data_IF_288310531543
#
_entry.id   IF_288310531543
#
_cell.length_a   1.000
_cell.length_b   1.000
_cell.length_c   1.000
_cell.angle_alpha   90.00
_cell.angle_beta   90.00
_cell.angle_gamma   90.00
#
_symmetry.space_group_name_H-M   'P 1'
#
loop_
_entity.id
_entity.type
_entity.pdbx_description
1 polymer ?
#
# COMPACT_ATOMS: atom_id res chain seq x y z
N UNK A 1 22.36 0.29 -19.42
CA UNK A 1 23.28 1.91 -18.94
C UNK A 1 22.55 2.62 -19.77
N UNK A 2 21.79 4.35 -19.24
CA UNK A 2 20.84 4.91 -19.91
C UNK A 2 21.92 5.48 -21.03
N UNK A 3 21.68 6.37 -22.16
CA UNK A 3 23.30 7.10 -23.00
C UNK A 3 21.90 8.45 -23.84
N UNK A 4 23.00 9.40 -23.83
CA UNK A 4 22.33 10.65 -24.19
C UNK A 4 23.14 10.88 -25.23
N UNK A 5 22.49 11.84 -26.10
CA UNK A 5 23.41 12.50 -27.14
C UNK A 5 23.39 13.77 -27.25
N UNK A 6 24.50 14.96 -26.85
CA UNK A 6 24.24 16.12 -26.54
C UNK A 6 25.11 16.62 -27.93
N UNK A 7 24.30 18.05 -28.18
CA UNK A 7 24.70 18.52 -29.68
C UNK A 7 24.57 20.19 -29.19
N UNK A 8 26.09 20.84 -28.96
CA UNK A 8 25.74 21.53 -29.01
C UNK A 8 27.54 22.57 -29.19
N UNK A 9 27.40 23.81 -29.94
CA UNK A 9 28.73 24.15 -30.60
C UNK A 9 29.62 24.68 -28.93
N UNK A 10 29.03 24.96 -28.28
CA UNK A 10 29.93 25.46 -26.84
C UNK A 10 30.39 24.37 -26.28
N UNK A 11 31.63 24.10 -26.48
CA UNK A 11 32.28 23.17 -25.56
C UNK A 11 32.07 23.21 -23.73
N UNK A 12 32.25 24.59 -23.67
CA UNK A 12 31.77 24.80 -22.42
C UNK A 12 30.11 24.60 -21.76
N UNK A 13 29.27 24.76 -22.64
CA UNK A 13 28.05 24.44 -22.15
C UNK A 13 27.57 22.36 -22.64
N UNK A 14 28.50 22.05 -23.42
CA UNK A 14 28.40 20.66 -23.39
C UNK A 14 28.92 19.95 -22.10
N UNK A 15 29.99 20.74 -21.65
CA UNK A 15 30.86 20.25 -20.35
C UNK A 15 29.98 20.68 -19.19
N UNK A 16 28.87 21.85 -19.03
CA UNK A 16 28.09 22.20 -17.86
C UNK A 16 26.94 20.82 -18.19
N UNK A 17 26.60 20.66 -19.21
CA UNK A 17 25.08 19.89 -19.60
C UNK A 17 25.66 18.57 -19.20
N UNK A 18 26.89 17.90 -19.91
CA UNK A 18 27.28 16.85 -19.33
C UNK A 18 27.32 16.26 -18.19
N UNK A 19 28.10 17.10 -17.12
CA UNK A 19 27.60 16.89 -15.56
C UNK A 19 26.42 16.84 -15.34
N UNK A 20 25.28 17.35 -15.41
CA UNK A 20 23.92 17.26 -15.25
C UNK A 20 23.73 15.69 -15.39
N UNK A 21 23.86 15.05 -16.77
CA UNK A 21 23.25 13.95 -16.90
C UNK A 21 24.08 12.70 -16.85
N UNK A 22 25.79 12.72 -16.14
CA UNK A 22 26.48 11.96 -15.79
C UNK A 22 26.23 11.97 -13.60
N UNK A 23 25.76 12.90 -13.31
CA UNK A 23 24.90 13.28 -11.87
C UNK A 23 23.66 12.06 -11.95
N UNK A 24 23.54 11.76 -12.85
CA UNK A 24 21.92 10.90 -13.15
C UNK A 24 22.52 9.36 -13.69
N UNK A 25 23.79 9.16 -13.43
CA UNK A 25 24.17 7.69 -14.20
C UNK A 25 23.99 7.72 -15.72
N UNK A 26 24.01 8.42 -16.28
CA UNK A 26 23.61 8.74 -18.15
C UNK A 26 24.97 8.98 -18.61
N UNK A 27 25.38 8.57 -19.73
CA UNK A 27 26.38 7.96 -20.48
C UNK A 27 25.87 9.15 -21.33
N UNK A 28 27.15 10.08 -21.86
CA UNK A 28 26.59 11.03 -22.69
C UNK A 28 27.61 11.30 -23.92
N UNK A 29 27.16 11.00 -25.21
CA UNK A 29 27.60 11.12 -26.25
C UNK A 29 27.61 12.41 -26.87
N UNK A 30 28.68 13.04 -27.55
CA UNK A 30 28.42 14.68 -27.82
C UNK A 30 29.09 14.81 -29.28
N UNK A 31 27.95 15.68 -29.97
CA UNK A 31 28.68 16.56 -31.21
C UNK A 31 28.76 18.19 -31.34
N UNK A 32 29.65 18.73 -31.66
CA UNK A 32 29.73 20.41 -31.68
C UNK A 32 28.91 21.09 -33.15
N UNK A 33 27.76 20.17 -33.67
CA UNK A 33 27.23 20.28 -34.92
C UNK A 33 25.87 19.49 -35.06
N UNK A 34 24.90 20.42 -35.99
CA UNK A 34 24.14 19.40 -36.44
C UNK A 34 24.58 17.78 -37.31
N UNK A 35 25.45 18.16 -38.23
CA UNK A 35 25.90 17.15 -39.38
C UNK A 35 26.73 16.40 -38.39
N UNK A 36 27.41 16.54 -37.59
CA UNK A 36 28.01 15.41 -36.37
C UNK A 36 26.74 15.03 -35.61
N UNK A 37 26.02 15.28 -34.96
CA UNK A 37 24.74 15.09 -34.26
C UNK A 37 24.00 13.44 -35.62
N UNK A 38 23.96 14.26 -36.58
CA UNK A 38 22.89 13.38 -37.49
C UNK A 38 23.72 11.90 -37.85
N UNK A 39 25.34 11.96 -38.13
CA UNK A 39 26.23 11.23 -38.02
C UNK A 39 26.10 9.93 -36.50
N UNK A 40 26.25 10.80 -35.44
CA UNK A 40 26.34 9.92 -34.39
C UNK A 40 24.98 9.24 -34.21
N UNK A 41 24.06 9.96 -34.64
CA UNK A 41 22.26 9.07 -34.49
C UNK A 41 22.46 7.91 -35.55
N UNK A 42 23.14 7.91 -36.71
CA UNK A 42 23.32 7.23 -37.42
C UNK A 42 23.99 5.24 -36.83
N UNK A 43 24.92 6.08 -36.02
CA UNK A 43 25.78 5.14 -35.57
C UNK A 43 25.78 3.88 -34.57
N UNK A 44 24.70 4.75 -33.20
CA UNK A 44 24.67 4.99 -32.00
C UNK A 44 23.18 4.79 -31.67
N UNK A 45 22.31 3.97 -30.49
CA UNK A 45 21.51 3.94 -30.23
C UNK A 45 21.45 5.24 -28.86
N UNK A 46 20.50 5.76 -28.71
CA UNK A 46 20.68 6.80 -27.74
C UNK A 46 18.79 6.92 -26.67
N UNK A 47 19.07 6.96 -25.56
CA UNK A 47 17.54 6.98 -25.07
C UNK A 47 17.27 8.07 -24.84
N UNK A 48 18.02 9.77 -25.07
CA UNK A 48 17.91 11.06 -25.25
C UNK A 48 18.28 11.83 -25.90
N UNK A 49 17.99 12.89 -26.73
CA UNK A 49 18.66 13.47 -27.70
C UNK A 49 18.50 14.79 -27.03
N UNK A 50 19.17 15.52 -26.62
CA UNK A 50 19.89 17.12 -25.97
C UNK A 50 20.21 17.98 -26.60
N UNK A 51 19.83 19.18 -27.41
CA UNK A 51 20.71 19.84 -28.48
C UNK A 51 20.61 21.22 -28.53
N UNK A 52 21.00 22.37 -29.05
CA UNK A 52 20.99 23.66 -28.99
C UNK A 52 20.16 24.54 -30.19
N UNK A 53 19.50 25.31 -29.86
CA UNK A 53 18.51 26.28 -30.62
C UNK A 53 19.33 26.60 -32.10
N UNK A 54 20.82 27.14 -31.65
CA UNK A 54 21.72 27.47 -32.46
C UNK A 54 22.94 26.29 -32.46
N UNK A 55 22.91 25.71 -33.62
CA UNK A 55 24.10 24.36 -33.90
C UNK A 55 25.11 25.20 -34.49
N UNK A 56 24.97 26.18 -34.64
CA UNK A 56 26.32 26.67 -35.79
C UNK A 56 26.39 26.27 -37.39
N UNK A 57 25.86 25.45 -37.46
CA UNK A 57 25.77 24.72 -39.11
C UNK A 57 23.72 24.64 -39.60
N UNK A 58 23.40 24.64 -38.50
CA UNK A 58 21.86 24.19 -38.44
C UNK A 58 21.23 24.79 -37.76
N UNK A 59 20.09 25.18 -37.36
CA UNK A 59 19.03 25.43 -36.28
C UNK A 59 18.51 24.46 -36.04
N UNK A 60 18.81 24.38 -34.40
CA UNK A 60 17.64 23.27 -34.06
C UNK A 60 16.31 22.32 -34.33
N UNK A 61 15.24 23.06 -34.77
CA UNK A 61 14.37 22.71 -35.15
C UNK A 61 13.98 21.80 -36.69
N UNK A 62 15.00 22.49 -37.43
CA UNK A 62 15.46 21.90 -38.78
C UNK A 62 16.70 20.82 -38.73
N UNK A 63 17.00 20.84 -37.78
CA UNK A 63 18.10 19.50 -37.59
C UNK A 63 17.00 18.31 -36.83
N UNK A 64 16.19 18.77 -36.20
CA UNK A 64 15.01 17.27 -35.77
C UNK A 64 14.48 17.31 -36.83
N UNK A 65 13.72 18.12 -37.50
CA UNK A 65 12.94 17.45 -38.78
C UNK A 65 13.68 16.62 -39.83
N UNK A 66 15.04 17.09 -39.94
CA UNK A 66 15.76 15.62 -40.72
C UNK A 66 16.00 14.74 -40.15
N UNK A 67 16.40 14.77 -38.35
CA UNK A 67 16.39 13.40 -37.38
C UNK A 67 14.90 12.47 -37.88
N UNK A 68 14.15 13.05 -38.09
CA UNK A 68 12.96 12.01 -38.38
C UNK A 68 12.34 11.97 -39.65
N UNK A 69 12.67 12.64 -40.75
CA UNK A 69 12.72 12.32 -41.91
C UNK A 69 13.64 11.58 -42.43
N UNK A 70 14.87 11.09 -41.84
CA UNK A 70 15.65 9.74 -41.61
C UNK A 70 15.09 8.98 -40.92
N UNK A 71 14.01 8.71 -39.89
CA UNK A 71 13.79 8.36 -38.78
C UNK A 71 14.92 7.74 -37.78
N UNK A 72 15.40 8.81 -37.87
CA UNK A 72 16.94 8.51 -36.24
C UNK A 72 15.83 9.11 -35.57
N UNK A 73 16.56 8.31 -34.31
CA UNK A 73 15.84 8.61 -32.66
C UNK A 73 14.20 8.46 -32.93
N UNK A 74 13.47 7.74 -33.65
CA UNK A 74 12.79 7.12 -33.23
C UNK A 74 12.25 7.23 -31.46
N UNK A 75 11.05 7.67 -30.86
CA UNK A 75 10.72 7.35 -30.07
C UNK A 75 11.57 7.86 -28.57
N UNK A 76 12.66 8.32 -28.96
CA UNK A 76 13.52 9.24 -28.24
C UNK A 76 13.29 10.66 -27.71
N UNK A 77 12.78 10.94 -26.93
CA UNK A 77 12.73 12.25 -26.19
C UNK A 77 13.64 13.56 -26.33
N UNK A 78 13.45 14.27 -27.59
CA UNK A 78 14.46 15.59 -27.87
C UNK A 78 13.85 16.48 -26.92
N UNK A 79 15.36 16.66 -26.42
CA UNK A 79 15.23 18.23 -25.22
C UNK A 79 16.02 19.68 -25.90
N UNK A 80 15.27 20.94 -26.49
CA UNK A 80 15.90 21.89 -26.98
C UNK A 80 16.15 23.16 -26.67
N UNK A 81 17.50 23.31 -26.25
CA UNK A 81 18.32 24.63 -25.50
C UNK A 81 17.85 25.43 -25.83
N UNK A 82 17.25 26.62 -25.25
CA UNK A 82 17.29 27.97 -26.01
C UNK A 82 17.72 29.14 -25.12
N UNK A 83 18.46 30.20 -25.09
CA UNK A 83 18.88 31.22 -24.47
C UNK A 83 18.01 31.86 -23.75
N UNK A 84 17.24 32.41 -24.64
CA UNK A 84 15.45 33.24 -24.34
C UNK A 84 14.74 32.23 -25.23
N UNK A 85 14.08 31.44 -25.07
CA UNK A 85 12.57 30.78 -25.60
C UNK A 85 11.26 32.02 -25.69
N UNK A 86 11.21 32.52 -26.45
CA UNK A 86 10.11 33.45 -26.83
C UNK A 86 9.09 32.53 -27.61
N UNK A 87 7.63 32.88 -27.83
CA UNK A 87 6.63 32.24 -27.86
C UNK A 87 6.89 31.73 -29.17
N UNK A 88 7.51 32.33 -30.26
CA UNK A 88 7.95 31.85 -31.32
C UNK A 88 8.93 30.64 -31.97
N UNK A 89 9.65 30.74 -30.88
CA UNK A 89 11.05 29.48 -31.02
C UNK A 89 10.20 28.38 -30.14
N UNK A 90 9.30 28.66 -29.46
CA UNK A 90 8.65 27.38 -29.12
C UNK A 90 7.61 27.04 -29.54
N UNK A 91 6.87 27.57 -30.50
CA UNK A 91 5.90 27.33 -31.36
C UNK A 91 6.64 26.41 -32.44
N UNK A 92 7.76 26.90 -33.15
CA UNK A 92 8.34 26.11 -34.15
C UNK A 92 8.91 24.89 -33.66
N UNK A 93 9.31 24.80 -32.25
CA UNK A 93 10.00 23.14 -31.75
C UNK A 93 9.25 22.20 -31.76
N UNK A 94 7.60 22.69 -31.11
CA UNK A 94 6.73 22.07 -31.30
C UNK A 94 6.38 21.32 -32.33
N UNK A 95 6.29 22.46 -33.24
CA UNK A 95 5.70 21.96 -34.89
C UNK A 95 6.26 20.89 -35.37
N UNK A 96 7.94 21.19 -35.22
CA UNK A 96 9.22 20.36 -35.65
C UNK A 96 9.21 18.87 -35.04
N UNK A 97 8.34 18.86 -34.11
CA UNK A 97 7.55 17.81 -33.21
C UNK A 97 9.08 17.20 -31.79
N UNK A 98 9.83 18.71 -31.23
CA UNK A 98 10.36 18.70 -30.26
C UNK A 98 9.98 18.07 -28.77
N UNK A 99 10.36 17.08 -27.90
CA UNK A 99 9.84 16.92 -26.83
C UNK A 99 9.55 18.13 -25.94
N UNK A 100 10.67 18.83 -25.41
CA UNK A 100 10.64 20.07 -24.44
C UNK A 100 11.58 20.83 -24.95
N UNK A 101 11.40 22.12 -24.72
CA UNK A 101 12.30 23.51 -24.82
C UNK A 101 12.85 24.06 -23.19
N UNK A 102 13.83 24.13 -23.40
CA UNK A 102 14.47 24.52 -22.05
C UNK A 102 15.09 26.02 -22.07
N UNK A 103 14.87 26.92 -20.93
CA UNK A 103 16.03 28.35 -21.31
C UNK A 103 17.59 27.74 -21.00
N UNK A 104 18.55 27.92 -21.57
CA UNK A 104 20.05 27.65 -21.54
C UNK A 104 20.35 28.40 -19.66
N UNK A 105 18.97 29.25 -19.29
CA UNK A 105 19.28 30.27 -18.21
C UNK A 105 19.10 29.21 -17.05
N UNK A 106 17.86 28.33 -17.13
CA UNK A 106 17.21 27.31 -15.84
C UNK A 106 17.51 25.92 -16.14
N UNK A 107 19.35 25.54 -16.22
CA UNK A 107 19.38 24.12 -16.33
C UNK A 107 18.62 23.19 -15.15
N UNK A 108 18.54 23.80 -14.28
CA UNK A 108 17.79 23.28 -13.29
C UNK A 108 16.60 22.87 -13.57
N UNK A 109 15.62 23.10 -14.47
CA UNK A 109 14.36 22.36 -15.08
C UNK A 109 14.77 21.69 -15.83
N UNK A 110 15.71 21.33 -16.56
CA UNK A 110 16.55 20.17 -17.20
C UNK A 110 17.22 18.99 -16.39
N UNK A 111 17.69 19.73 -15.34
CA UNK A 111 18.25 18.35 -14.40
C UNK A 111 16.97 18.15 -13.75
N UNK A 112 15.81 18.43 -13.32
CA UNK A 112 14.70 18.31 -12.97
C UNK A 112 13.55 16.79 -13.92
N UNK A 113 13.84 17.15 -15.43
CA UNK A 113 13.29 16.50 -16.38
C UNK A 113 14.13 15.58 -16.36
N UNK A 114 15.56 15.19 -16.56
CA UNK A 114 16.11 13.98 -16.65
C UNK A 114 16.25 13.53 -15.10
N UNK A 115 16.10 13.86 -14.18
CA UNK A 115 15.63 12.99 -13.18
C UNK A 115 14.74 12.17 -12.70
N UNK A 116 13.35 13.06 -13.50
CA UNK A 116 12.14 12.28 -13.32
C UNK A 116 12.10 11.13 -13.91
N UNK A 117 12.84 11.19 -15.64
CA UNK A 117 13.25 10.38 -16.56
C UNK A 117 13.86 9.18 -16.40
N UNK A 118 15.00 9.46 -15.84
CA UNK A 118 15.94 8.33 -14.90
C UNK A 118 15.18 7.35 -14.00
N UNK A 119 14.62 7.74 -13.18
CA UNK A 119 13.74 7.41 -12.02
C UNK A 119 12.89 6.55 -12.88
N UNK A 120 12.00 7.11 -13.79
CA UNK A 120 11.30 6.48 -14.53
C UNK A 120 11.98 4.90 -15.41
N UNK A 121 12.81 5.39 -15.75
CA UNK A 121 13.49 4.05 -16.75
C UNK A 121 14.12 3.41 -16.23
N UNK A 122 15.08 3.46 -15.10
CA UNK A 122 15.32 3.06 -14.19
C UNK A 122 14.34 2.27 -13.18
N UNK A 123 13.41 1.84 -13.72
CA UNK A 123 12.27 1.23 -12.32
C UNK A 123 12.31 -0.05 -12.79
N UNK A 124 12.90 -0.72 -11.72
CA UNK A 124 12.00 -2.38 -12.36
C UNK A 124 10.61 -2.54 -11.57
N UNK A 125 9.95 -3.18 -11.87
CA UNK A 125 8.45 -3.29 -11.50
C UNK A 125 9.30 -5.42 -11.17
N UNK A 126 7.85 -5.55 -10.35
CA UNK A 126 8.40 -6.97 -10.11
C UNK A 126 6.78 -7.50 -9.98
N UNK A 127 6.91 -8.82 -9.94
CA UNK A 127 5.28 -9.64 -9.74
C UNK A 127 5.04 -10.30 -11.46
N UNK A 128 3.87 -10.59 -11.16
CA UNK A 128 2.96 -11.40 -12.63
C UNK A 128 2.48 -10.67 -12.85
N UNK A 129 2.21 -10.73 -14.34
CA UNK A 129 1.20 -10.05 -15.33
C UNK A 129 0.52 -11.04 -16.11
N UNK A 130 -0.87 -11.15 -16.20
CA UNK A 130 -1.86 -12.21 -16.80
C UNK A 130 -2.00 -11.35 -18.17
N UNK A 131 -1.72 -12.06 -19.55
CA UNK A 131 -1.67 -11.15 -20.49
C UNK A 131 -2.23 -12.09 -21.60
N UNK A 132 -3.59 -11.48 -22.10
CA UNK A 132 -4.32 -12.43 -22.95
C UNK A 132 -4.55 -11.48 -23.91
N UNK A 133 -3.67 -11.94 -25.54
CA UNK A 133 -3.66 -12.10 -26.83
C UNK A 133 -3.27 -12.94 -27.49
N UNK A 134 -4.79 -13.44 -28.75
CA UNK A 134 -4.39 -15.05 -29.56
C UNK A 134 -3.30 -13.88 -30.68
N UNK A 135 -3.02 -13.04 -30.85
CA UNK A 135 -1.98 -12.83 -31.75
C UNK A 135 -0.51 -13.15 -31.63
N UNK A 136 0.13 -14.12 -31.79
CA UNK A 136 1.20 -14.75 -30.93
C UNK A 136 2.44 -13.75 -31.62
N UNK A 137 2.29 -12.88 -32.27
CA UNK A 137 3.36 -11.45 -32.71
C UNK A 137 3.04 -10.57 -31.36
N UNK A 138 2.16 -10.27 -31.57
CA UNK A 138 1.25 -9.00 -30.93
C UNK A 138 1.82 -9.14 -29.17
N UNK A 139 1.32 -10.66 -28.95
CA UNK A 139 1.92 -11.09 -27.42
C UNK A 139 3.47 -11.29 -27.21
N UNK A 140 3.97 -11.81 -28.11
CA UNK A 140 5.36 -11.38 -28.45
C UNK A 140 5.69 -10.20 -27.81
N UNK A 141 5.38 -9.10 -28.87
CA UNK A 141 6.18 -8.05 -28.57
C UNK A 141 5.67 -7.22 -27.11
N UNK A 142 4.53 -7.76 -26.46
CA UNK A 142 4.12 -7.08 -25.19
C UNK A 142 4.60 -7.94 -24.06
N UNK A 143 4.94 -9.42 -23.89
CA UNK A 143 5.71 -9.99 -23.22
C UNK A 143 6.82 -9.53 -23.07
N UNK A 144 7.81 -9.11 -23.97
CA UNK A 144 9.47 -8.84 -24.28
C UNK A 144 9.26 -7.02 -23.25
N UNK A 145 8.53 -6.13 -23.93
CA UNK A 145 8.20 -5.05 -23.12
C UNK A 145 8.46 -5.17 -21.73
N UNK A 146 7.43 -6.08 -21.68
CA UNK A 146 6.95 -6.02 -20.07
C UNK A 146 8.17 -6.92 -19.06
N UNK A 147 8.88 -7.83 -19.46
CA UNK A 147 9.72 -8.62 -19.33
C UNK A 147 11.38 -7.90 -19.09
N UNK A 148 11.17 -6.60 -19.72
CA UNK A 148 12.45 -5.83 -19.54
C UNK A 148 11.99 -5.09 -18.51
N UNK A 149 10.73 -5.07 -18.01
CA UNK A 149 10.50 -4.10 -16.86
C UNK A 149 11.09 -4.65 -15.91
N UNK A 150 11.08 -6.04 -16.16
CA UNK A 150 10.88 -6.74 -14.50
C UNK A 150 9.65 -7.55 -14.19
N UNK A 151 8.91 -7.78 -15.06
CA UNK A 151 7.46 -8.53 -15.05
C UNK A 151 7.86 -9.90 -15.31
N UNK A 152 7.13 -10.81 -14.97
CA UNK A 152 6.94 -12.53 -14.48
C UNK A 152 5.36 -12.33 -15.81
N UNK A 153 5.38 -12.66 -17.17
CA UNK A 153 4.22 -12.44 -18.18
C UNK A 153 3.65 -14.08 -17.95
N UNK A 154 2.95 -14.48 -18.00
CA UNK A 154 1.76 -15.86 -17.89
C UNK A 154 0.21 -15.23 -19.12
N UNK A 155 0.92 -16.20 -20.13
CA UNK A 155 0.20 -15.78 -21.82
C UNK A 155 -0.86 -16.76 -21.71
N UNK A 156 -2.01 -15.85 -22.13
CA UNK A 156 -3.18 -17.07 -22.65
C UNK A 156 -3.65 -16.36 -24.17
N UNK A 157 -3.90 -17.27 -24.86
CA UNK A 157 -4.13 -17.05 -26.20
C UNK A 157 -5.98 -16.56 -26.32
N UNK A 158 -6.68 -17.35 -25.23
CA UNK A 158 -8.74 -16.82 -24.91
C UNK A 158 -8.73 -16.63 -23.76
N UNK A 159 -9.47 -15.67 -23.76
CA UNK A 159 -10.42 -15.24 -22.23
C UNK A 159 -10.38 -16.49 -21.79
N UNK A 160 -11.57 -17.50 -21.83
CA UNK A 160 -11.10 -18.11 -21.04
C UNK A 160 -10.69 -19.38 -20.07
N UNK A 161 -9.38 -19.69 -21.07
CA UNK A 161 -8.03 -20.55 -20.15
C UNK A 161 -7.76 -19.11 -19.64
N UNK A 162 -7.67 -17.63 -19.71
CA UNK A 162 -6.98 -16.75 -18.59
C UNK A 162 -8.21 -16.71 -17.33
N UNK A 163 -9.46 -16.86 -17.47
CA UNK A 163 -10.25 -16.78 -16.57
C UNK A 163 -10.50 -18.19 -15.32
N UNK A 164 -9.78 -18.98 -16.36
CA UNK A 164 -9.69 -19.98 -14.78
C UNK A 164 -9.07 -20.00 -14.17
N UNK A 165 -7.67 -18.92 -14.83
CA UNK A 165 -6.54 -19.36 -13.54
C UNK A 165 -6.61 -17.83 -12.75
N UNK A 166 -7.69 -16.91 -12.73
CA UNK A 166 -7.84 -15.79 -12.21
C UNK A 166 -7.94 -16.33 -10.08
N UNK A 167 -8.56 -17.09 -10.00
CA UNK A 167 -9.01 -17.47 -8.42
C UNK A 167 -7.73 -17.87 -8.01
N UNK A 168 -6.65 -19.06 -8.58
CA UNK A 168 -5.36 -19.91 -8.16
C UNK A 168 -4.04 -19.09 -8.63
N UNK A 169 -3.90 -18.07 -9.54
CA UNK A 169 -2.52 -17.30 -9.45
C UNK A 169 -2.94 -15.56 -8.79
N UNK A 170 -1.51 -15.29 -8.55
CA UNK A 170 -1.61 -14.11 -8.12
C UNK A 170 -1.22 -12.99 -8.53
N UNK A 171 -1.69 -12.37 -9.60
CA UNK A 171 -1.24 -11.55 -10.94
C UNK A 171 -1.36 -10.01 -10.02
N UNK A 172 -0.40 -8.99 -10.38
CA UNK A 172 -0.53 -7.92 -10.38
C UNK A 172 -1.17 -6.58 -11.29
N UNK A 173 -1.34 -7.18 -12.00
CA UNK A 173 -2.04 -6.54 -13.56
C UNK A 173 -2.40 -7.17 -14.81
N UNK A 174 -3.51 -7.19 -15.46
CA UNK A 174 -4.29 -7.72 -16.12
C UNK A 174 -3.85 -7.18 -17.29
N UNK A 175 -3.40 -7.49 -18.55
CA UNK A 175 -3.52 -7.20 -19.72
C UNK A 175 -4.43 -7.93 -20.71
N UNK A 176 -5.46 -7.30 -21.49
CA UNK A 176 -6.21 -8.37 -22.89
C UNK A 176 -6.45 -7.50 -23.65
N UNK A 177 -6.15 -7.82 -24.73
CA UNK A 177 -6.93 -7.36 -26.31
C UNK A 177 -8.70 -7.82 -25.92
N UNK A 178 -8.91 -6.36 -26.45
CA UNK A 178 -10.21 -6.62 -26.11
C UNK A 178 -11.27 -7.22 -27.16
N UNK A 179 -10.91 -7.60 -28.73
CA UNK A 179 -10.96 -8.74 -29.46
C UNK A 179 -9.72 -10.13 -29.35
N UNK A 180 -10.52 -10.89 -29.38
CA UNK A 180 -10.11 -12.59 -28.71
C UNK A 180 -10.47 -13.29 -29.74
N UNK A 181 -8.94 -14.13 -29.79
CA UNK A 181 -10.09 -15.77 -30.55
C UNK A 181 -10.72 -16.65 -29.39
N UNK A 182 -11.89 -17.23 -29.79
CA UNK A 182 -12.54 -17.73 -28.84
C UNK A 182 -14.01 -17.37 -28.65
N UNK A 183 -15.17 -17.70 -28.00
CA UNK A 183 -16.42 -17.40 -27.41
C UNK A 183 -16.52 -15.87 -26.54
N UNK A 184 -15.49 -15.52 -26.08
CA UNK A 184 -15.24 -14.38 -25.05
C UNK A 184 -14.27 -13.43 -25.40
N UNK A 185 -15.10 -12.18 -24.68
CA UNK A 185 -13.83 -11.25 -25.47
C UNK A 185 -12.87 -10.43 -24.18
N UNK A 186 -12.30 -9.89 -24.51
CA UNK A 186 -11.46 -8.99 -23.23
C UNK A 186 -12.34 -8.03 -22.47
N UNK A 187 -13.40 -8.14 -22.68
CA UNK A 187 -14.67 -7.60 -21.70
C UNK A 187 -14.96 -8.73 -20.83
N UNK A 188 -15.25 -9.98 -21.00
CA UNK A 188 -15.63 -11.05 -20.43
C UNK A 188 -14.41 -11.05 -19.26
N UNK A 189 -13.16 -11.03 -19.93
CA UNK A 189 -11.95 -10.50 -18.97
C UNK A 189 -12.02 -9.97 -18.02
N UNK A 190 -12.29 -8.40 -18.22
CA UNK A 190 -12.49 -7.52 -17.10
C UNK A 190 -13.54 -7.58 -16.10
N UNK A 191 -15.05 -8.17 -16.66
CA UNK A 191 -15.89 -8.54 -16.03
C UNK A 191 -15.71 -9.64 -15.14
N UNK A 192 -14.84 -10.53 -15.12
CA UNK A 192 -14.55 -11.78 -14.44
C UNK A 192 -13.47 -11.69 -13.66
N UNK A 193 -12.29 -10.54 -13.90
CA UNK A 193 -11.71 -9.98 -12.79
C UNK A 193 -12.51 -9.37 -11.30
N UNK A 194 -13.66 -8.27 -12.43
CA UNK A 194 -14.18 -7.52 -11.17
C UNK A 194 -15.24 -7.79 -10.30
N UNK A 195 -15.59 -9.52 -10.51
CA UNK A 195 -16.42 -10.37 -10.00
C UNK A 195 -15.57 -11.48 -8.68
N UNK A 196 -14.45 -10.90 -9.18
CA UNK A 196 -13.48 -11.87 -7.98
C UNK A 196 -13.55 -10.85 -6.23
N UNK A 197 -13.60 -11.62 -5.45
CA UNK A 197 -13.75 -11.41 -4.26
C UNK A 197 -13.04 -10.82 -3.65
N UNK A 198 -12.68 -9.65 -2.56
CA UNK A 198 -11.90 -9.15 -2.04
C UNK A 198 -10.52 -8.20 -2.77
N UNK A 199 -9.83 -8.08 -2.12
CA UNK A 199 -8.77 -7.36 -3.07
C UNK A 199 -8.36 -7.85 -4.54
N UNK A 200 -8.66 -8.72 -5.22
CA UNK A 200 -8.50 -9.59 -6.30
C UNK A 200 -9.75 -8.71 -7.27
N UNK A 201 -10.40 -8.08 -7.02
CA UNK A 201 -11.26 -6.91 -7.78
C UNK A 201 -10.99 -6.06 -8.25
N UNK A 202 -9.74 -5.41 -7.34
CA UNK A 202 -9.17 -4.21 -7.45
C UNK A 202 -7.54 -4.39 -8.10
N UNK A 203 -8.05 -5.44 -9.28
CA UNK A 203 -6.67 -5.79 -9.60
C UNK A 203 -6.43 -4.86 -10.75
N UNK A 204 -5.61 -4.01 -11.54
CA UNK A 204 -5.61 -2.73 -12.44
C UNK A 204 -5.21 -3.79 -13.32
N UNK A 205 -6.27 -3.23 -14.45
CA UNK A 205 -6.57 -4.14 -15.81
C UNK A 205 -6.12 -2.91 -17.21
N UNK A 206 -5.33 -3.04 -17.96
CA UNK A 206 -4.68 -2.79 -18.62
C UNK A 206 -5.48 -2.98 -20.17
N UNK A 207 -6.45 -2.61 -21.31
CA UNK A 207 -7.14 -2.88 -22.38
C UNK A 207 -5.92 -2.70 -23.06
N UNK A 208 -6.04 -3.81 -24.56
CA UNK A 208 -5.17 -3.06 -25.95
C UNK A 208 -6.23 -2.97 -27.08
N UNK A 209 -6.63 -1.92 -27.69
CA UNK A 209 -7.96 -1.52 -28.88
C UNK A 209 -7.14 -0.77 -30.04
N UNK A 210 -8.26 -0.95 -30.74
CA UNK A 210 -7.95 -0.40 -31.75
C UNK A 210 -8.21 0.98 -31.78
N UNK A 211 -7.67 1.70 -32.87
CA UNK A 211 -7.89 3.40 -32.53
C UNK A 211 -9.29 3.85 -33.23
N UNK A 212 -9.85 3.42 -33.87
CA UNK A 212 -11.55 3.54 -34.91
C UNK A 212 -12.22 3.85 -33.90
N UNK A 213 -12.67 2.94 -32.78
CA UNK A 213 -13.62 2.62 -32.11
C UNK A 213 -13.66 3.57 -30.38
N UNK A 214 -14.11 4.73 -30.76
CA UNK A 214 -14.60 5.54 -29.25
C UNK A 214 -15.54 4.84 -28.10
N UNK A 215 -16.48 4.23 -29.24
CA UNK A 215 -17.79 3.59 -28.02
C UNK A 215 -17.08 2.18 -27.61
N UNK A 216 -15.75 1.73 -28.08
CA UNK A 216 -15.60 0.24 -27.81
C UNK A 216 -14.69 0.78 -26.21
N UNK A 217 -13.60 1.92 -26.36
CA UNK A 217 -13.09 2.71 -25.41
C UNK A 217 -13.84 2.80 -24.13
N UNK A 218 -15.14 3.32 -24.54
CA UNK A 218 -16.06 3.75 -23.19
C UNK A 218 -16.57 2.52 -22.93
N UNK A 219 -16.74 1.66 -23.54
CA UNK A 219 -17.18 0.34 -23.02
C UNK A 219 -16.53 -0.31 -22.11
N UNK A 220 -14.83 -0.78 -22.51
CA UNK A 220 -13.49 -0.85 -21.79
C UNK A 220 -13.53 -0.11 -20.36
N UNK A 221 -13.82 0.85 -20.08
CA UNK A 221 -13.56 1.96 -19.14
C UNK A 221 -14.79 1.79 -18.62
N UNK A 222 -15.99 1.63 -18.85
CA UNK A 222 -17.39 0.98 -18.28
C UNK A 222 -17.39 -0.13 -17.25
N UNK A 223 -16.78 -0.76 -18.34
CA UNK A 223 -16.89 -2.34 -17.30
C UNK A 223 -15.58 -2.45 -16.48
N UNK A 224 -14.95 -1.70 -16.23
CA UNK A 224 -14.01 -1.37 -15.36
C UNK A 224 -12.55 -1.67 -15.56
N UNK A 225 -12.45 -1.58 -16.73
CA UNK A 225 -10.54 -1.53 -16.86
C UNK A 225 -10.19 0.35 -16.00
N UNK A 226 -8.74 0.04 -15.73
CA UNK A 226 -7.88 1.04 -15.32
C UNK A 226 -7.51 2.30 -16.76
N UNK A 227 -7.75 1.78 -17.81
CA UNK A 227 -6.52 2.42 -18.79
C UNK A 227 -6.61 1.15 -20.31
N UNK A 228 -6.43 1.98 -21.27
CA UNK A 228 -6.12 1.04 -22.79
C UNK A 228 -4.88 1.86 -23.66
N UNK A 229 -4.33 0.72 -24.25
CA UNK A 229 -3.30 1.39 -25.41
C UNK A 229 -4.02 0.83 -26.47
N UNK A 230 -3.56 2.02 -27.45
CA UNK A 230 -3.78 1.41 -28.64
C UNK A 230 -3.25 1.26 -30.07
N UNK A 231 -3.93 0.13 -30.40
CA UNK A 231 -2.93 -0.88 -31.31
C UNK A 231 -2.41 0.14 -32.88
N UNK A 232 -1.25 -0.13 -33.44
CA UNK A 232 -0.04 -0.78 -32.74
C UNK A 232 0.67 -0.70 -31.57
N UNK A 233 0.74 -1.11 -30.74
CA UNK A 233 1.38 -0.86 -29.29
C UNK A 233 2.26 -0.67 -29.48
N UNK A 234 2.71 0.25 -28.47
CA UNK A 234 4.18 1.30 -28.57
C UNK A 234 4.49 1.12 -27.40
N UNK A 235 6.21 0.13 -27.43
CA UNK A 235 6.56 0.19 -26.33
C UNK A 235 6.63 1.13 -25.37
N UNK A 236 6.78 2.06 -25.48
CA UNK A 236 7.28 3.45 -24.63
C UNK A 236 5.79 3.71 -23.75
N UNK A 237 4.61 3.91 -24.90
CA UNK A 237 3.42 4.02 -23.80
C UNK A 237 2.97 2.80 -23.20
N UNK A 238 2.86 1.46 -23.50
CA UNK A 238 2.88 0.21 -22.91
C UNK A 238 3.89 0.49 -21.24
N UNK A 239 4.92 0.55 -21.54
CA UNK A 239 5.90 0.61 -20.62
C UNK A 239 5.53 1.73 -19.63
N UNK A 240 5.01 3.15 -20.02
CA UNK A 240 4.49 4.00 -19.19
C UNK A 240 3.41 3.77 -18.20
N UNK A 241 2.21 3.49 -19.23
CA UNK A 241 0.94 2.75 -18.48
C UNK A 241 0.87 2.20 -17.76
N UNK A 242 1.65 0.94 -18.32
CA UNK A 242 2.51 -0.80 -16.89
C UNK A 242 2.91 0.61 -15.93
N UNK A 243 3.95 1.05 -15.72
CA UNK A 243 4.85 1.46 -14.51
C UNK A 243 3.65 2.39 -13.80
N UNK A 244 3.03 3.02 -14.28
CA UNK A 244 1.84 3.92 -13.38
C UNK A 244 0.46 3.50 -12.71
N UNK A 245 0.29 2.10 -13.48
CA UNK A 245 -0.85 1.47 -12.76
C UNK A 245 -0.40 0.66 -11.79
N UNK A 246 0.79 -0.04 -11.88
CA UNK A 246 1.47 -1.22 -11.07
C UNK A 246 2.01 0.08 -9.80
N UNK A 247 2.51 1.40 -10.06
CA UNK A 247 2.27 2.17 -8.94
C UNK A 247 1.24 2.61 -7.70
N UNK A 248 0.35 3.12 -8.53
CA UNK A 248 -0.60 3.41 -8.06
C UNK A 248 -1.55 1.82 -7.06
N UNK A 249 -1.01 1.05 -7.73
CA UNK A 249 -1.66 -0.37 -7.08
C UNK A 249 -0.65 -0.43 -5.40
N UNK A 250 0.59 -0.01 -5.58
CA UNK A 250 1.44 -0.37 -4.64
C UNK A 250 1.05 0.49 -4.04
N UNK A 251 0.86 1.84 -4.02
CA UNK A 251 0.82 2.82 -2.82
C UNK A 251 -0.84 2.15 -2.26
N UNK A 252 -2.15 1.93 -3.04
CA UNK A 252 -3.28 1.53 -2.29
C UNK A 252 -2.66 0.57 -1.65
N UNK A 253 -1.98 -0.42 -1.51
CA UNK A 253 -1.55 -1.73 -0.63
C UNK A 253 -0.95 -1.19 0.39
N UNK A 254 0.13 -0.09 0.34
CA UNK A 254 0.78 0.65 1.19
C UNK A 254 -0.54 1.43 2.33
N UNK A 255 -0.98 2.00 1.63
CA UNK A 255 -2.13 3.33 2.59
C UNK A 255 -2.97 1.73 3.16
N UNK A 256 -3.49 0.65 2.19
CA UNK A 256 -4.25 -0.14 3.58
C UNK A 256 -3.67 -1.39 4.38
N UNK A 257 -2.57 -1.08 4.06
CA UNK A 257 -1.57 -1.71 5.32
C UNK A 257 -1.21 -0.90 6.71
N UNK A 258 -0.82 0.41 6.29
CA UNK A 258 -0.80 1.42 7.21
C UNK A 258 -2.47 1.41 7.64
N UNK A 259 -3.47 1.99 7.87
CA UNK A 259 -4.56 1.65 7.85
C UNK A 259 -5.21 0.63 8.58
N UNK A 260 -4.35 -0.86 8.50
CA UNK A 260 -4.82 -1.58 9.59
C UNK A 260 -3.60 -1.67 10.73
N UNK A 261 -2.63 -1.39 10.68
CA UNK A 261 -1.42 -0.88 11.48
C UNK A 261 -1.97 0.33 12.44
N UNK A 262 -2.55 1.05 12.18
CA UNK A 262 -3.59 2.01 12.86
C UNK A 262 -4.59 1.86 13.51
N UNK A 263 -5.22 0.64 12.53
CA UNK A 263 -6.59 0.15 13.79
C UNK A 263 -6.08 -0.57 14.60
N UNK A 264 -4.78 -1.94 14.55
CA UNK A 264 -4.22 -2.37 15.58
C UNK A 264 -3.90 -1.58 17.08
N UNK A 265 -3.48 -0.24 16.31
CA UNK A 265 -2.68 0.65 17.23
C UNK A 265 -3.84 1.28 17.80
N UNK A 266 -4.82 1.44 17.56
CA UNK A 266 -5.77 1.88 18.16
C UNK A 266 -7.04 1.18 19.32
N UNK A 267 -6.42 -0.29 18.81
CA UNK A 267 -7.10 -1.44 19.94
C UNK A 267 -6.66 -2.16 20.99
N UNK A 268 -5.25 -1.87 20.65
CA UNK A 268 -4.66 -2.54 21.62
C UNK A 268 -4.09 -1.59 22.75
N UNK A 269 -3.52 -2.37 23.65
CA UNK A 269 -2.69 -1.71 24.93
C UNK A 269 -1.23 -1.76 24.27
N UNK A 270 -0.35 -1.18 24.26
CA UNK A 270 1.03 -0.74 24.04
C UNK A 270 2.08 -1.42 24.66
N UNK A 271 1.30 -1.57 25.89
CA UNK A 271 2.35 -2.28 26.80
C UNK A 271 2.30 -4.16 27.24
N UNK A 272 1.00 -4.35 27.33
CA UNK A 272 0.56 -5.46 27.47
C UNK A 272 -0.20 -6.53 26.62
N UNK A 273 -0.55 -5.57 25.26
CA UNK A 273 -0.81 -6.31 23.65
C UNK A 273 -2.23 -7.05 24.12
N UNK A 274 -2.65 -6.85 25.30
CA UNK A 274 -4.84 -6.94 25.26
C UNK A 274 -5.06 -6.05 24.69
N UNK A 275 -6.35 -5.87 24.56
CA UNK A 275 -7.49 -5.27 24.15
C UNK A 275 -6.88 -3.63 24.93
N UNK A 276 -7.43 -2.29 24.06
CA UNK A 276 -7.39 -1.05 25.37
C UNK A 276 -8.73 -0.57 25.38
N UNK A 277 -9.06 -0.26 26.56
CA UNK A 277 -10.01 0.49 27.00
C UNK A 277 -11.23 1.11 25.64
N UNK A 278 -10.35 1.72 24.57
CA UNK A 278 -11.50 2.35 23.99
C UNK A 278 -12.13 0.87 22.99
N UNK A 279 -11.20 -0.21 22.66
CA UNK A 279 -11.59 -1.00 22.17
C UNK A 279 -13.20 -2.22 22.73
N UNK A 280 -12.89 -1.79 24.52
CA UNK A 280 -13.88 -2.16 25.16
C UNK A 280 -15.09 -1.73 25.01
N UNK A 281 -15.00 -0.05 25.20
CA UNK A 281 -16.02 0.62 24.53
C UNK A 281 -16.83 0.50 23.64
N UNK A 282 -16.35 0.06 22.21
CA UNK A 282 -16.78 0.10 21.26
C UNK A 282 -17.44 -1.50 20.93
N UNK A 283 -17.40 -2.26 21.62
CA UNK A 283 -17.57 -4.09 21.25
C UNK A 283 -18.50 -4.07 22.75
N UNK A 284 -18.58 -2.84 23.67
CA UNK A 284 -19.67 -3.64 24.27
C UNK A 284 -21.26 -2.89 24.26
N UNK A 285 -21.74 -2.49 23.20
CA UNK A 285 -23.01 -2.61 22.90
C UNK A 285 -23.19 -3.77 22.01
N UNK A 286 -22.72 -4.25 21.26
CA UNK A 286 -22.95 -5.75 20.64
C UNK A 286 -22.96 -6.38 21.49
N UNK A 287 -22.03 -6.90 22.75
CA UNK A 287 -22.27 -7.41 23.50
C UNK A 287 -23.50 -7.61 24.57
N UNK A 288 -23.83 -6.19 25.06
CA UNK A 288 -25.26 -6.54 25.45
C UNK A 288 -25.89 -6.39 24.77
N UNK A 289 -26.35 -6.34 23.34
CA UNK A 289 -27.40 -6.45 22.53
C UNK A 289 -27.74 -7.91 21.90
N UNK A 290 -26.63 -8.17 22.38
CA UNK A 290 -26.30 -10.28 21.81
C UNK A 290 -27.04 -10.64 23.09
N UNK A 291 -26.72 -10.22 24.27
CA UNK A 291 -27.23 -10.74 25.86
C UNK A 291 -28.80 -11.19 25.86
N UNK A 292 -28.99 -9.83 25.14
CA UNK A 292 -30.34 -9.45 25.69
C UNK A 292 -31.24 -10.04 24.72
N UNK A 293 -30.51 -10.18 23.33
CA UNK A 293 -31.79 -10.84 22.42
C UNK A 293 -31.45 -12.60 22.52
N UNK A 294 -30.47 -13.02 23.11
CA UNK A 294 -30.40 -14.46 22.87
C UNK A 294 -30.59 -14.90 24.24
N UNK A 295 -31.01 -13.93 25.66
CA UNK A 295 -31.08 -13.98 26.86
C UNK A 295 -29.84 -15.27 27.71
N UNK A 296 -29.20 -14.46 27.17
CA UNK A 296 -27.52 -15.03 27.77
C UNK A 296 -26.89 -14.31 29.08
N UNK A 297 -26.40 -15.03 30.15
CA UNK A 297 -25.46 -13.99 30.84
C UNK A 297 -24.79 -13.19 30.38
N UNK A 298 -24.32 -12.17 30.97
CA UNK A 298 -22.99 -11.10 30.41
C UNK A 298 -22.56 -10.73 32.16
N UNK A 299 -21.39 -11.68 32.06
CA UNK A 299 -20.92 -11.09 33.68
C UNK A 299 -19.82 -10.27 33.47
N UNK A 300 -19.30 -9.04 33.99
CA UNK A 300 -18.27 -8.04 33.75
C UNK A 300 -17.18 -8.55 35.33
N UNK A 301 -16.44 -8.76 35.21
CA UNK A 301 -15.21 -8.85 35.90
C UNK A 301 -13.96 -7.61 35.68
N UNK A 302 -14.15 -6.97 36.88
CA UNK A 302 -13.04 -5.67 36.93
C UNK A 302 -11.90 -6.40 37.70
N UNK A 303 -10.57 -6.32 37.71
CA UNK A 303 -9.78 -6.38 37.94
C UNK A 303 -8.59 -5.78 38.35
N UNK A 304 -7.79 -5.24 39.93
CA UNK A 304 -6.98 -4.74 40.19
C UNK A 304 -5.64 -5.55 40.99
N UNK A 305 -4.46 -5.03 40.24
CA UNK A 305 -2.86 -5.56 40.80
C UNK A 305 -3.00 -4.88 42.10
N UNK A 306 -3.04 -5.80 43.29
CA UNK A 306 -2.77 -4.89 44.88
C UNK A 306 -1.59 -4.66 44.75
N UNK A 307 -1.54 -3.35 45.70
CA UNK A 307 -0.68 -2.60 45.89
C UNK A 307 0.25 -2.07 45.36
N UNK A 308 0.07 -1.93 43.62
CA UNK A 308 1.01 -2.14 42.77
C UNK A 308 1.85 -1.01 42.33
N UNK A 309 1.33 0.44 43.28
CA UNK A 309 2.12 1.08 43.86
C UNK A 309 3.27 1.47 44.71
N UNK A 310 3.07 0.37 45.47
CA UNK A 310 4.26 -0.32 46.23
C UNK A 310 5.24 -0.54 45.44
N UNK A 311 4.79 -2.01 44.69
CA UNK A 311 5.97 -2.04 43.62
C UNK A 311 6.45 -1.49 42.54
N UNK A 312 6.04 -0.62 42.28
CA UNK A 312 6.64 0.57 41.45
C UNK A 312 7.76 1.11 42.55
N UNK A 313 7.09 1.51 43.60
CA UNK A 313 8.15 2.47 44.22
C UNK A 313 8.80 1.50 44.73
N UNK A 314 8.70 0.45 45.25
CA UNK A 314 9.89 -0.27 45.45
C UNK A 314 11.00 -1.06 44.75
N UNK A 315 10.71 -1.10 43.60
CA UNK A 315 11.32 -1.89 42.21
C UNK A 315 11.67 -0.83 40.97
N UNK A 316 10.99 0.20 41.07
CA UNK A 316 10.87 1.01 39.70
C UNK A 316 10.10 0.80 38.80
N UNK A 317 9.41 1.74 37.98
CA UNK A 317 8.24 1.28 37.06
C UNK A 317 8.93 0.34 35.65
N UNK A 318 9.94 -0.17 35.63
CA UNK A 318 10.44 -0.94 34.74
C UNK A 318 9.64 -2.14 35.12
N UNK A 319 9.75 -2.47 36.36
CA UNK A 319 9.82 -3.74 36.73
C UNK A 319 8.25 -3.65 37.28
N UNK A 320 7.54 -2.86 37.44
CA UNK A 320 6.13 -2.43 37.62
C UNK A 320 5.43 -3.17 36.14
N UNK A 321 5.91 -2.28 35.32
CA UNK A 321 5.66 -2.77 33.69
C UNK A 321 5.67 -4.31 33.44
N UNK A 322 6.90 -4.65 34.19
CA UNK A 322 7.71 -6.62 33.44
C UNK A 322 5.98 -7.29 34.47
N UNK A 323 5.69 -6.82 35.38
CA UNK A 323 4.67 -7.08 36.45
C UNK A 323 3.01 -7.28 35.41
N UNK A 324 3.25 -6.51 35.26
CA UNK A 324 2.13 -5.91 33.95
C UNK A 324 2.18 -6.68 33.24
N UNK A 325 2.55 -7.16 32.40
CA UNK A 325 3.05 -8.12 31.33
C UNK A 325 2.80 -9.66 31.69
N UNK A 326 3.57 -9.69 32.52
CA UNK A 326 2.93 -11.28 33.08
C UNK A 326 1.90 -11.43 33.81
N UNK A 327 0.83 -10.40 34.57
CA UNK A 327 0.15 -10.78 35.64
C UNK A 327 -1.31 -10.96 33.66
N UNK A 328 -1.02 -9.77 32.37
CA UNK A 328 -1.65 -9.86 31.25
C UNK A 328 -1.56 -11.58 30.18
N UNK A 329 -0.30 -11.92 30.81
CA UNK A 329 -0.03 -12.72 30.10
C UNK A 329 -1.03 -14.19 30.57
N UNK A 330 -0.91 -14.13 31.96
CA UNK A 330 -1.97 -15.16 32.78
C UNK A 330 -3.46 -15.20 32.35
N UNK A 331 -4.22 -13.64 32.78
CA UNK A 331 -5.53 -13.48 32.33
C UNK A 331 -5.24 -13.74 31.00
N UNK A 332 -4.63 -13.58 29.48
CA UNK A 332 -4.62 -14.30 28.54
C UNK A 332 -4.70 -15.55 28.21
N UNK A 333 -4.02 -16.64 28.87
CA UNK A 333 -4.00 -17.94 28.75
C UNK A 333 -5.28 -18.23 29.52
N UNK A 334 -5.95 -17.58 30.33
CA UNK A 334 -7.25 -17.85 31.29
C UNK A 334 -8.62 -17.93 30.15
N UNK A 335 -8.64 -16.65 29.72
CA UNK A 335 -9.54 -16.28 28.36
C UNK A 335 -9.95 -17.24 27.52
N UNK A 336 -10.97 -17.99 27.19
CA UNK A 336 -11.06 -17.99 25.80
C UNK A 336 -11.44 -17.26 24.78
N UNK A 337 -11.04 -17.36 23.57
CA UNK A 337 -11.33 -16.40 21.97
C UNK A 337 -12.80 -15.89 22.51
N UNK A 338 -13.91 -16.26 23.31
CA UNK A 338 -15.29 -15.29 23.43
C UNK A 338 -15.58 -14.44 24.33
N UNK A 339 -14.18 -14.79 25.10
CA UNK A 339 -13.84 -13.23 26.03
C UNK A 339 -13.35 -12.11 25.84
N UNK A 340 -14.13 -10.69 26.12
CA UNK A 340 -13.14 -9.68 25.74
C UNK A 340 -12.73 -9.21 26.89
N UNK A 341 -10.98 -10.14 26.80
CA UNK A 341 -9.98 -8.86 28.01
C UNK A 341 -9.45 -8.13 27.50
N UNK A 342 -9.56 -7.00 28.22
CA UNK A 342 -9.02 -5.22 28.04
C UNK A 342 -8.15 -4.92 29.24
N UNK A 343 -7.08 -4.18 29.03
CA UNK A 343 -6.14 -3.37 30.17
C UNK A 343 -7.16 -1.69 29.75
N UNK A 344 -7.78 -1.73 31.07
CA UNK A 344 -8.51 -0.50 31.33
C UNK A 344 -7.80 0.62 31.54
N UNK A 345 -7.05 0.43 32.59
CA UNK A 345 -5.89 2.00 32.54
C UNK A 345 -5.01 0.63 33.77
N UNK A 346 -3.47 1.67 33.77
CA UNK A 346 -3.08 1.64 34.74
C UNK A 346 -2.53 0.65 35.26
N UNK A 347 -2.79 -0.03 36.23
CA UNK A 347 -2.91 -1.86 36.91
C UNK A 347 -4.33 -2.09 37.00
N UNK A 348 -5.20 -1.64 36.46
CA UNK A 348 -6.72 -2.60 36.29
C UNK A 348 -7.06 -3.17 35.07
N UNK A 349 -7.57 -4.36 34.99
CA UNK A 349 -8.22 -5.04 34.05
C UNK A 349 -9.63 -5.55 33.43
N UNK A 350 -10.33 -5.28 32.69
CA UNK A 350 -11.57 -5.57 32.70
C UNK A 350 -11.79 -7.47 31.72
N UNK A 351 -12.80 -8.03 31.79
CA UNK A 351 -13.24 -9.24 30.84
C UNK A 351 -14.34 -9.18 31.40
N UNK A 352 -14.73 -9.33 29.50
CA UNK A 352 -16.44 -9.49 29.46
C UNK A 352 -16.49 -10.68 29.12
N UNK A 353 -17.71 -11.36 29.72
CA UNK A 353 -17.99 -12.71 29.54
C UNK A 353 -19.38 -13.00 29.16
N UNK A 354 -20.03 -13.56 27.95
CA UNK A 354 -21.02 -13.64 27.46
C UNK A 354 -21.12 -15.35 27.71
N UNK A 355 -22.43 -15.69 28.51
CA UNK A 355 -23.07 -17.06 27.78
C UNK A 355 -22.23 -17.86 29.15
N UNK A 356 -21.38 -17.48 30.06
CA UNK A 356 -20.96 -17.55 31.01
C UNK A 356 -22.23 -17.56 32.85
N UNK A 357 -22.19 -18.51 33.39
CA UNK A 357 -23.42 -18.68 34.44
C UNK A 357 -22.34 -17.83 35.36
N UNK A 358 -23.05 -17.31 36.02
CA UNK A 358 -22.38 -16.33 37.52
C UNK A 358 -21.24 -17.26 38.54
N UNK A 359 -21.76 -18.39 38.54
CA UNK A 359 -21.15 -19.19 39.43
C UNK A 359 -19.69 -19.50 38.50
N UNK A 360 -19.58 -20.25 37.45
CA UNK A 360 -18.94 -20.71 36.90
C UNK A 360 -17.70 -19.13 36.83
N UNK A 361 -18.18 -18.02 36.38
CA UNK A 361 -17.00 -17.27 35.91
C UNK A 361 -16.60 -16.85 37.45
N UNK A 362 -17.46 -16.55 39.07
CA UNK A 362 -16.93 -16.68 40.09
C UNK A 362 -15.37 -17.82 40.61
N UNK A 363 -15.98 -19.27 40.30
CA UNK A 363 -15.27 -20.35 40.36
C UNK A 363 -13.87 -19.67 39.37
N UNK A 364 -14.00 -19.58 38.35
CA UNK A 364 -13.14 -19.34 37.40
C UNK A 364 -11.85 -17.76 37.24
N UNK A 365 -12.53 -17.03 38.05
CA UNK A 365 -11.96 -15.85 38.91
C UNK A 365 -11.25 -15.99 39.46
N UNK A 366 -11.57 -17.27 40.89
CA UNK A 366 -10.98 -17.31 42.05
C UNK A 366 -9.64 -18.44 42.07
N UNK A 367 -9.71 -19.34 40.64
CA UNK A 367 -8.64 -19.73 40.10
C UNK A 367 -7.35 -19.31 39.35
N UNK A 368 -8.20 -18.14 38.94
CA UNK A 368 -6.95 -17.00 38.11
C UNK A 368 -6.45 -16.46 39.32
N UNK A 369 -7.20 -16.11 39.72
CA UNK A 369 -6.62 -14.98 41.86
C UNK A 369 -5.73 -16.18 41.91
N UNK A 370 -5.45 -17.41 42.44
CA UNK A 370 -4.51 -18.23 43.48
C UNK A 370 -3.77 -18.60 42.12
N UNK A 371 -3.89 -18.49 40.59
CA UNK A 371 -3.00 -18.13 39.49
C UNK A 371 -1.66 -17.35 39.62
N UNK A 372 -2.33 -16.48 40.02
CA UNK A 372 -1.42 -15.01 39.89
C UNK A 372 -0.68 -14.77 41.03
N UNK A 373 -1.26 -15.11 42.33
CA UNK A 373 -0.42 -15.26 43.78
C UNK A 373 0.62 -16.25 43.58
N UNK A 374 0.66 -17.42 42.96
CA UNK A 374 1.50 -18.14 43.03
C UNK A 374 2.45 -18.39 41.90
N UNK A 375 2.60 -17.61 40.80
CA UNK A 375 2.71 -17.35 39.51
C UNK A 375 4.24 -16.43 39.91
N UNK A 376 4.15 -15.84 41.07
CA UNK A 376 5.19 -14.75 41.04
C UNK A 376 6.00 -14.12 39.45
N UNK A 377 4.87 -13.13 38.98
CA UNK A 377 5.13 -12.05 38.56
C UNK A 377 6.41 -11.51 37.99
N UNK A 378 7.29 -11.17 37.37
CA UNK A 378 8.31 -10.80 37.22
C UNK A 378 9.26 -11.46 38.52
N UNK A 379 8.80 -12.71 39.14
CA UNK A 379 10.03 -12.58 40.46
C UNK A 379 9.73 -12.13 41.86
N UNK A 380 8.15 -11.32 41.32
CA UNK A 380 7.84 -10.59 42.70
C UNK A 380 6.27 -11.20 43.30
N UNK A 381 6.45 -11.31 44.60
CA UNK A 381 5.13 -11.93 45.06
C UNK A 381 4.05 -10.49 44.91
N UNK A 382 2.98 -11.34 44.57
CA UNK A 382 1.61 -10.04 43.47
C UNK A 382 0.48 -10.81 43.84
N UNK A 383 -0.57 -10.08 44.19
CA UNK A 383 -2.28 -10.73 44.09
C UNK A 383 -3.10 -9.78 43.36
N UNK A 384 -4.23 -10.44 43.49
CA UNK A 384 -5.45 -9.05 42.71
C UNK A 384 -6.41 -9.68 43.33
N UNK A 385 -6.94 -8.21 43.32
CA UNK A 385 -8.52 -8.30 43.68
C UNK A 385 -9.36 -8.42 42.59
N UNK A 386 -10.72 -8.77 42.72
CA UNK A 386 -11.61 -9.27 41.29
C UNK A 386 -13.21 -8.29 41.74
N UNK A 387 -13.55 -7.30 41.31
CA UNK A 387 -14.97 -7.61 41.17
C UNK A 387 -16.28 -8.07 40.14
N UNK A 388 -17.17 -8.82 40.35
CA UNK A 388 -17.43 -9.14 39.31
C UNK A 388 -19.33 -8.73 39.42
N UNK A 389 -19.85 -8.74 38.41
CA UNK A 389 -21.05 -8.10 38.31
C UNK A 389 -21.89 -8.93 36.87
N UNK A 390 -23.07 -9.52 37.26
CA UNK A 390 -23.68 -9.84 35.95
C UNK A 390 -25.00 -9.06 35.21
N UNK A 391 -24.96 -8.85 34.34
CA UNK A 391 -26.11 -7.76 33.41
C UNK A 391 -27.14 -8.62 33.87
N UNK A 392 -27.92 -7.27 34.74
CA UNK A 392 -29.27 -7.24 35.04
C UNK A 392 -30.41 -6.64 33.71
N UNK A 393 -31.91 -7.07 33.92
CA UNK A 393 -32.39 -6.65 32.62
C UNK A 393 -32.64 -4.49 32.81
N UNK A 394 -32.70 -4.61 31.54
CA UNK A 394 -32.66 -2.69 31.05
C UNK A 394 -31.34 -2.73 31.69
N UNK A 395 -30.31 -3.35 32.23
CA UNK A 395 -29.06 -1.97 32.54
C UNK A 395 -28.27 -1.61 31.85
N UNK A 396 -27.61 -0.76 31.88
CA UNK A 396 -26.38 0.15 30.79
C UNK A 396 -25.50 -0.50 31.05
N UNK A 397 -24.29 -0.53 30.36
CA UNK A 397 -23.02 -0.83 30.40
C UNK A 397 -22.21 0.05 32.01
N UNK A 398 -22.37 1.64 31.89
CA UNK A 398 -21.94 2.41 33.06
C UNK A 398 -22.69 1.95 34.24
N UNK A 399 -23.48 1.44 34.55
CA UNK A 399 -24.42 0.33 35.14
C UNK A 399 -24.16 -0.77 35.94
N UNK A 400 -23.71 -1.30 35.03
CA UNK A 400 -22.79 -2.79 35.42
C UNK A 400 -21.20 -2.66 35.57
N UNK A 401 -20.83 -1.51 35.08
CA UNK A 401 -19.59 -1.24 35.51
C UNK A 401 -19.17 -0.63 36.82
N UNK A 402 -20.41 0.40 37.15
CA UNK A 402 -20.46 0.89 38.43
C UNK A 402 -20.29 -0.40 39.93
N UNK A 403 -21.02 -1.77 39.02
CA UNK A 403 -21.37 -2.72 40.35
C UNK A 403 -20.07 -3.45 40.63
N UNK A 404 -19.58 -3.08 39.14
CA UNK A 404 -18.55 -4.77 39.34
C UNK A 404 -17.26 -3.75 40.17
N UNK A 405 -17.04 -2.31 39.74
CA UNK A 405 -16.10 -1.83 40.96
C UNK A 405 -15.96 -1.33 42.30
N UNK A 406 -17.89 -1.34 42.30
CA UNK A 406 -18.38 -1.47 43.84
C UNK A 406 -17.85 -2.70 44.52
N UNK A 407 -18.14 -3.71 44.06
CA UNK A 407 -17.72 -5.35 44.23
C UNK A 407 -15.89 -5.07 44.72
N UNK A 408 -15.34 -4.64 43.53
CA UNK A 408 -14.15 -4.29 43.51
C UNK A 408 -13.48 -4.29 44.33
N UNK A 409 -13.89 -2.46 44.66
CA UNK A 409 -14.04 -2.07 46.01
C UNK A 409 -14.23 -2.70 47.55
N UNK A 410 -14.69 -3.65 47.15
CA UNK A 410 -14.78 -4.30 48.82
C UNK A 410 -14.28 -5.37 48.85
N UNK A 411 -13.68 -5.94 47.63
CA UNK A 411 -12.40 -7.15 47.78
C UNK A 411 -11.03 -5.88 48.48
N UNK A 412 -11.03 -4.96 47.76
CA UNK A 412 -9.86 -4.14 48.72
C UNK A 412 -10.17 -4.20 49.90
N UNK A 413 -11.54 -3.58 50.25
CA UNK A 413 -11.33 -3.30 51.88
C UNK A 413 -11.88 -4.98 52.60
N UNK A 414 -12.32 -5.57 51.95
CA UNK A 414 -12.42 -6.80 53.26
C UNK A 414 -10.59 -7.70 53.12
N UNK A 415 -9.26 -7.40 52.63
CA UNK A 415 -8.29 -7.63 52.84
C UNK A 415 -7.40 -7.92 51.22
N UNK A 416 -7.98 -7.52 50.28
CA UNK A 416 -7.28 -7.41 49.28
C UNK A 416 -7.67 -9.03 48.64
N UNK A 417 -6.80 -9.88 48.00
CA UNK A 417 -6.95 -11.08 47.29
C UNK A 417 -7.89 -11.84 47.09
N UNK A 418 -8.55 -11.16 46.91
CA UNK A 418 -10.26 -11.78 46.93
C UNK A 418 -11.42 -12.00 45.79
N UNK A 419 -12.25 -12.57 45.68
CA UNK A 419 -13.06 -12.49 44.71
C UNK A 419 -14.53 -11.68 45.28
N UNK A 420 -15.15 -10.58 45.11
CA UNK A 420 -16.01 -9.87 45.25
C UNK A 420 -17.25 -10.09 44.16
N UNK A 421 -18.85 -11.04 44.35
CA UNK A 421 -19.58 -10.54 43.45
C UNK A 421 -20.69 -9.36 43.98
N UNK A 422 -21.13 -8.48 42.94
CA UNK A 422 -21.89 -7.71 43.61
C UNK A 422 -23.38 -7.88 43.54
N UNK A 423 -23.94 -9.11 43.22
CA UNK A 423 -25.00 -9.82 43.06
C UNK A 423 -25.03 -11.29 43.91
N UNK A 424 -24.38 -10.89 44.91
CA UNK A 424 -24.06 -11.57 46.11
C UNK A 424 -23.72 -10.61 47.62
N UNK A 425 -23.97 -9.29 46.99
CA UNK A 425 -24.04 -8.22 48.21
C UNK A 425 -25.18 -7.45 48.75
N UNK A 426 -26.67 -8.20 47.83
CA UNK A 426 -27.84 -7.97 47.34
C UNK A 426 -28.88 -8.91 47.37
#
# INVERSE_FOLDING_TARGET
>A
MLKALLIDPSRFQRSVIESIFRRRDVEVDMADGAVAGLQALAQGDYNILCFSLELGDMRGPEFYREVRRRRLAEGVPALMLAATPDKRVFDDAIAAGVTECFPKARLDELEQYIGQWERRSNRRLSGRVLLVEDSDTAAQFCSEVMERLGLEVSRYRTAEEAIATLPHEDYRIVVTDFVLEGLQTGLSVIRAVRALPGRKAELPILALSALDNVARRVEILRAGANDFVTKPVVAEELAARLGNLLMLRMLFEQLAAQHELVKEMAVRDALTSLHNRHHLMAEMPRLLQAARENEQPLTLVVIDVDHFKRINDHHGHTRGDEVLVAVARLLAEAASDEQLLVRYGGEEFVCALLGATPAQVEDDADRLRERIASAYPAGIEVTASFGLATLRPGETFDQLFSRADEALYEAKRSGRNCVVSADSLF
#
